data_IF_520586702900
#
_entry.id   IF_520586702900
#
_cell.length_a   1.000
_cell.length_b   1.000
_cell.length_c   1.000
_cell.angle_alpha   90.00
_cell.angle_beta   90.00
_cell.angle_gamma   90.00
#
_symmetry.space_group_name_H-M   'P 1'
#
loop_
_entity.id
_entity.type
_entity.pdbx_description
1 polymer ?
#
# COMPACT_ATOMS: atom_id res chain seq x y z
N UNK A 1 -9.39 -6.20 -22.08
CA UNK A 1 -9.32 -6.04 -20.26
C UNK A 1 -8.65 -4.87 -21.03
N UNK A 2 -9.13 -3.31 -19.87
CA UNK A 2 -8.86 -2.03 -20.32
C UNK A 2 -7.10 -2.00 -19.88
N UNK A 3 -7.14 -1.90 -20.20
CA UNK A 3 -4.99 -0.89 -19.97
C UNK A 3 -4.94 -0.23 -18.86
N UNK A 4 -4.76 -0.65 -17.89
CA UNK A 4 -4.60 0.93 -16.46
C UNK A 4 -2.96 1.34 -17.06
N UNK A 5 -3.03 2.57 -17.88
CA UNK A 5 -1.79 3.31 -18.14
C UNK A 5 -1.62 4.24 -17.05
N UNK A 6 -2.77 4.87 -16.42
CA UNK A 6 -2.39 5.76 -15.52
C UNK A 6 -2.54 5.68 -14.12
N UNK A 7 -1.88 6.27 -12.82
CA UNK A 7 -1.87 5.82 -11.75
C UNK A 7 -3.51 6.31 -11.36
N UNK A 8 -4.39 5.87 -10.49
CA UNK A 8 -5.86 5.70 -10.10
C UNK A 8 -5.42 6.06 -8.37
N UNK A 9 -5.87 7.07 -7.56
CA UNK A 9 -6.02 7.01 -6.21
C UNK A 9 -7.40 6.91 -6.19
N UNK A 10 -7.98 6.09 -5.39
CA UNK A 10 -9.50 6.48 -4.91
C UNK A 10 -9.72 5.90 -3.74
N UNK A 11 -9.69 7.04 -3.09
CA UNK A 11 -10.31 7.89 -1.91
C UNK A 11 -12.16 6.91 -1.64
N UNK A 12 -12.83 6.45 -2.31
CA UNK A 12 -13.84 6.17 -2.23
C UNK A 12 -13.99 4.61 -1.91
N UNK A 13 -13.07 3.83 -2.48
CA UNK A 13 -12.98 2.32 -2.62
C UNK A 13 -11.58 1.61 -1.81
N UNK A 14 -10.88 2.79 -1.41
CA UNK A 14 -9.77 2.66 -0.30
C UNK A 14 -8.64 2.19 -0.66
N UNK A 15 -8.48 2.30 -2.23
CA UNK A 15 -7.22 1.76 -3.16
C UNK A 15 -6.68 2.63 -4.27
N UNK A 16 -5.18 2.38 -4.55
CA UNK A 16 -4.78 2.65 -5.58
C UNK A 16 -4.46 1.47 -6.51
N UNK A 17 -4.23 1.90 -8.00
CA UNK A 17 -4.40 1.43 -8.78
C UNK A 17 -3.06 1.23 -9.98
N UNK A 18 -1.93 0.99 -10.12
CA UNK A 18 -0.94 0.78 -11.11
C UNK A 18 -0.45 0.04 -11.55
N UNK A 19 0.01 0.35 -13.20
CA UNK A 19 0.67 -0.67 -13.94
C UNK A 19 1.75 -1.17 -12.70
N UNK A 20 1.75 -2.58 -13.36
CA UNK A 20 3.03 -3.69 -12.64
C UNK A 20 3.57 -4.70 -13.96
N UNK A 21 4.18 -3.74 -14.93
CA UNK A 21 4.59 -4.52 -16.25
C UNK A 21 3.25 -5.37 -17.28
N UNK A 22 3.01 -4.52 -17.96
CA UNK A 22 1.74 -5.01 -18.98
C UNK A 22 1.97 -6.79 -19.15
N UNK A 23 0.54 -7.39 -19.20
CA UNK A 23 -0.49 -7.01 -18.62
C UNK A 23 -0.86 -6.92 -17.41
N UNK A 24 -0.38 -6.48 -16.23
CA UNK A 24 -0.58 -6.41 -14.65
C UNK A 24 -0.99 -5.22 -14.34
N UNK A 25 -1.90 -5.41 -13.15
CA UNK A 25 -2.58 -4.15 -12.62
C UNK A 25 -2.00 -4.58 -10.80
N UNK A 26 -1.11 -3.69 -10.26
CA UNK A 26 -0.68 -3.81 -8.71
C UNK A 26 -2.08 -3.05 -8.15
N UNK A 27 -2.82 -3.49 -7.26
CA UNK A 27 -3.71 -3.08 -6.45
C UNK A 27 -3.42 -2.48 -4.95
N UNK A 28 -3.20 -1.65 -4.29
CA UNK A 28 -2.46 -1.44 -3.17
C UNK A 28 -3.85 -0.31 -2.03
N UNK A 29 -3.24 -0.37 -0.97
CA UNK A 29 -4.41 0.38 0.32
C UNK A 29 -3.80 1.57 0.61
N UNK A 30 -5.08 2.31 0.24
CA UNK A 30 -5.58 3.61 0.69
C UNK A 30 -6.28 3.96 1.81
N UNK A 31 -6.87 2.61 2.80
CA UNK A 31 -7.60 2.95 3.78
C UNK A 31 -7.33 3.72 4.92
N UNK A 32 -8.27 4.30 5.38
CA UNK A 32 -7.53 4.59 6.86
C UNK A 32 -7.10 3.07 7.69
N UNK A 33 -7.59 1.95 7.76
CA UNK A 33 -7.52 1.05 8.21
C UNK A 33 -5.79 0.37 7.74
N UNK A 34 -5.80 0.95 6.88
CA UNK A 34 -4.45 0.39 6.43
C UNK A 34 -3.52 1.14 6.56
N UNK A 35 -3.32 2.57 7.21
CA UNK A 35 -2.73 3.57 7.24
C UNK A 35 -2.39 3.80 8.52
N UNK A 36 -3.34 3.27 9.71
CA UNK A 36 -3.30 2.89 11.15
C UNK A 36 -2.74 1.55 11.67
N UNK A 37 -2.95 1.19 10.52
CA UNK A 37 -2.63 -0.67 11.48
C UNK A 37 -1.06 -1.10 12.37
N UNK A 38 -1.07 -1.18 12.79
CA UNK A 38 0.10 -1.21 13.94
C UNK A 38 0.42 -3.03 14.10
N UNK A 39 1.70 -3.36 13.67
CA UNK A 39 1.73 -4.83 13.62
C UNK A 39 3.86 -4.81 14.51
N UNK A 40 4.31 -5.99 15.26
CA UNK A 40 4.96 -6.11 15.28
C UNK A 40 6.04 -6.30 14.53
N UNK A 41 7.03 -5.43 13.69
CA UNK A 41 8.23 -5.62 12.74
C UNK A 41 9.02 -7.01 12.91
N UNK A 42 9.54 -7.49 14.04
CA UNK A 42 10.05 -8.79 13.98
C UNK A 42 9.55 -9.75 14.07
N UNK A 43 8.33 -9.48 13.92
CA UNK A 43 7.15 -10.78 13.37
C UNK A 43 6.63 -10.78 12.00
N UNK A 44 6.95 -9.57 11.30
CA UNK A 44 5.88 -9.25 9.71
C UNK A 44 6.32 -10.11 8.85
N UNK A 45 5.10 -10.84 8.54
CA UNK A 45 4.95 -11.50 6.94
C UNK A 45 4.92 -10.27 5.51
N UNK A 46 6.54 -11.03 4.84
CA UNK A 46 6.40 -10.32 3.52
C UNK A 46 5.09 -10.48 2.95
N UNK A 47 4.68 -11.24 2.55
CA UNK A 47 3.41 -11.57 1.98
C UNK A 47 1.75 -10.90 2.24
N UNK A 48 1.27 -10.90 1.35
CA UNK A 48 0.00 -10.38 1.43
C UNK A 48 -0.93 -11.67 1.59
N UNK A 49 -1.29 -11.93 2.74
CA UNK A 49 -2.87 -12.74 3.15
C UNK A 49 -3.80 -12.46 2.41
N UNK A 50 -4.76 -13.65 2.53
CA UNK A 50 -5.26 -14.67 1.95
C UNK A 50 -7.03 -13.26 2.35
N UNK A 51 -6.82 -12.47 3.31
CA UNK A 51 -7.61 -11.90 3.51
C UNK A 51 -8.09 -10.88 2.86
N UNK A 52 -6.23 -9.98 2.80
CA UNK A 52 -6.31 -8.61 2.23
C UNK A 52 -6.00 -9.24 0.73
N UNK A 53 -5.73 -9.75 0.71
CA UNK A 53 -6.25 -10.23 -0.82
C UNK A 53 -7.81 -10.14 -1.42
N UNK A 54 -8.53 -10.91 -0.65
CA UNK A 54 -10.17 -10.93 -0.64
C UNK A 54 -10.69 -9.32 -0.05
N UNK A 55 -10.08 -8.72 0.21
CA UNK A 55 -10.56 -7.44 0.55
C UNK A 55 -10.38 -6.30 -0.48
N UNK A 56 -9.06 -6.21 -0.98
CA UNK A 56 -8.42 -5.49 -2.12
C UNK A 56 -9.35 -6.15 -3.46
N UNK A 57 -9.37 -7.09 -3.36
CA UNK A 57 -10.39 -7.98 -4.82
C UNK A 57 -11.79 -7.26 -4.61
N UNK A 58 -12.36 -7.42 -3.71
CA UNK A 58 -13.47 -6.79 -3.61
C UNK A 58 -13.70 -5.02 -3.94
N UNK A 59 -12.73 -4.42 -3.24
CA UNK A 59 -12.20 -2.83 -4.13
C UNK A 59 -12.41 -2.91 -5.70
N UNK A 60 -11.17 -3.46 -6.01
CA UNK A 60 -11.52 -3.15 -7.53
C UNK A 60 -12.10 -3.98 -8.48
N UNK A 61 -12.98 -4.71 -8.11
CA UNK A 61 -14.19 -5.42 -8.43
C UNK A 61 -15.21 -4.32 -8.83
N UNK A 62 -15.55 -3.95 -7.48
CA UNK A 62 -16.06 -2.20 -7.53
C UNK A 62 -15.61 -1.25 -8.02
N UNK A 63 -14.48 -0.21 -8.43
CA UNK A 63 -14.56 0.22 -9.39
C UNK A 63 -14.11 -0.13 -10.88
N UNK A 64 -13.65 -1.32 -10.81
CA UNK A 64 -13.42 -1.97 -12.17
C UNK A 64 -13.67 -3.31 -12.30
N UNK A 65 -15.20 -3.49 -12.72
CA UNK A 65 -15.78 -4.37 -12.85
C UNK A 65 -15.54 -5.95 -13.39
N UNK A 66 -14.60 -5.80 -14.97
CA UNK A 66 -13.83 -6.35 -15.74
C UNK A 66 -12.75 -7.10 -14.58
N UNK A 67 -12.09 -6.25 -13.60
CA UNK A 67 -11.54 -7.15 -12.95
C UNK A 67 -11.66 -8.33 -12.12
N UNK A 68 -13.11 -8.63 -11.85
CA UNK A 68 -13.87 -10.20 -11.57
C UNK A 68 -13.42 -11.02 -11.87
N UNK A 69 -13.01 -11.23 -13.21
CA UNK A 69 -12.73 -12.42 -14.37
C UNK A 69 -10.98 -12.42 -14.03
N UNK A 70 -10.21 -11.66 -13.32
CA UNK A 70 -8.82 -11.57 -13.49
C UNK A 70 -7.84 -12.72 -12.43
N UNK A 71 -7.24 -12.93 -13.26
CA UNK A 71 -6.08 -13.82 -12.07
C UNK A 71 -5.22 -13.13 -10.87
N UNK A 72 -5.57 -13.32 -9.42
CA UNK A 72 -4.42 -13.13 -8.59
C UNK A 72 -3.17 -13.55 -8.69
N UNK A 73 -1.76 -12.68 -8.90
CA UNK A 73 -0.24 -13.75 -8.70
C UNK A 73 0.05 -13.47 -7.47
N UNK A 74 -0.59 -12.93 -6.34
CA UNK A 74 0.01 -13.06 -4.64
C UNK A 74 -0.07 -11.49 -4.63
N UNK A 75 0.48 -11.09 -3.48
CA UNK A 75 0.86 -10.12 -3.22
C UNK A 75 2.05 -9.81 -1.79
N UNK A 76 2.61 -8.57 -1.36
CA UNK A 76 3.64 -8.56 -0.89
C UNK A 76 3.08 -7.64 0.52
N UNK A 77 3.83 -7.86 1.26
CA UNK A 77 3.93 -7.05 2.69
C UNK A 77 4.75 -6.15 2.85
N UNK A 78 4.31 -4.89 3.05
CA UNK A 78 5.25 -4.46 3.42
C UNK A 78 5.34 -3.20 4.52
N UNK A 79 6.19 -3.07 5.60
CA UNK A 79 5.96 -1.83 6.69
C UNK A 79 6.27 -0.21 6.27
N UNK A 80 5.77 0.49 7.06
CA UNK A 80 5.92 2.09 6.81
C UNK A 80 5.97 2.43 7.87
N UNK A 81 7.28 3.84 8.64
CA UNK A 81 6.88 4.25 9.79
C UNK A 81 5.84 5.26 9.33
N UNK A 82 5.56 5.78 10.52
CA UNK A 82 4.35 6.61 10.36
C UNK A 82 4.29 7.32 11.19
N UNK A 83 4.74 8.83 11.31
CA UNK A 83 4.74 9.99 12.63
C UNK A 83 2.92 10.46 12.97
N UNK A 84 2.89 10.47 14.16
CA UNK A 84 1.72 11.30 14.87
C UNK A 84 0.93 12.35 13.80
N UNK A 85 1.80 13.38 13.12
CA UNK A 85 0.77 13.68 12.30
C UNK A 85 1.37 13.79 10.48
N UNK A 86 1.97 12.61 10.26
CA UNK A 86 1.97 11.99 8.66
C UNK A 86 3.15 12.99 8.05
N UNK A 87 3.69 13.83 8.55
CA UNK A 87 4.78 14.74 8.22
C UNK A 87 5.93 13.64 8.42
N UNK A 88 6.82 13.69 7.29
CA UNK A 88 8.50 13.29 7.86
C UNK A 88 9.42 13.90 8.77
N UNK A 89 9.85 12.74 9.17
CA UNK A 89 10.96 13.99 10.60
C UNK A 89 12.69 14.05 9.54
N UNK A 90 12.96 15.42 9.34
CA UNK A 90 13.86 15.70 9.02
C UNK A 90 14.69 16.59 9.67
N UNK A 91 15.14 16.02 10.83
CA UNK A 91 16.15 16.58 12.02
C UNK A 91 17.89 16.43 12.18
N UNK A 92 18.53 17.43 12.70
CA UNK A 92 19.85 16.88 13.29
C UNK A 92 19.24 15.66 14.98
N UNK A 93 20.01 15.04 15.25
CA UNK A 93 19.95 14.46 16.77
C UNK A 93 20.45 15.33 17.73
N UNK A 94 19.59 15.66 18.62
CA UNK A 94 20.51 16.34 19.77
C UNK A 94 21.52 15.38 20.51
N UNK A 95 21.81 14.59 20.38
CA UNK A 95 22.79 13.97 21.48
C UNK A 95 24.35 13.63 20.72
N UNK A 96 24.50 13.87 19.10
CA UNK A 96 25.47 13.73 18.70
C UNK A 96 25.68 15.01 17.14
N UNK A 97 26.64 15.96 17.06
CA UNK A 97 26.85 16.66 16.06
C UNK A 97 27.05 15.96 15.29
N UNK A 98 26.69 15.69 14.54
CA UNK A 98 26.69 15.09 12.46
C UNK A 98 25.78 14.17 12.15
N UNK A 99 24.91 13.59 12.87
CA UNK A 99 23.81 12.70 12.89
C UNK A 99 22.32 13.41 12.32
N UNK A 100 22.23 12.66 11.43
CA UNK A 100 20.91 13.20 10.81
C UNK A 100 19.49 12.27 10.87
N UNK A 101 18.15 12.45 10.99
CA UNK A 101 17.43 11.18 11.02
C UNK A 101 16.84 11.81 10.11
N UNK A 102 16.41 11.12 8.88
CA UNK A 102 15.78 10.71 7.41
C UNK A 102 14.80 9.74 7.52
N UNK A 103 13.63 10.01 8.54
CA UNK A 103 12.32 9.49 8.61
C UNK A 103 11.71 9.64 7.49
N UNK A 104 10.64 8.97 6.84
CA UNK A 104 9.60 9.29 5.75
C UNK A 104 8.40 9.05 6.82
#
# INVERSE_FOLDING_TARGET
MENLEQIVVDHTSGAYFRTDGAPFTLVGGEAEEDLTETVDPDSFGLNADHDFITRYWRRAIMRFPSFKDASCRGGYGSLYDMTPDSNPIIDNLPISTGLQCHGI
#
